data_IF_072408780362
#
_entry.id   IF_072408780362
#
_cell.length_a   1.000
_cell.length_b   1.000
_cell.length_c   1.000
_cell.angle_alpha   90.00
_cell.angle_beta   90.00
_cell.angle_gamma   90.00
#
_symmetry.space_group_name_H-M   'P 1'
#
loop_
_entity.id
_entity.type
_entity.pdbx_description
1 polymer ?
#
# COMPACT_ATOMS: atom_id res chain seq x y z
N UNK A 1 -2.70 8.28 -37.67
CA UNK A 1 -2.53 7.22 -35.97
C UNK A 1 -1.67 8.24 -35.62
N UNK A 2 -2.28 8.78 -33.88
CA UNK A 2 -1.69 9.03 -32.82
C UNK A 2 -0.99 8.25 -31.72
N UNK A 3 0.12 8.74 -30.95
CA UNK A 3 0.63 7.34 -29.78
C UNK A 3 -0.12 7.79 -28.68
N UNK A 4 -0.54 9.22 -28.25
CA UNK A 4 -1.00 9.51 -27.56
C UNK A 4 -2.34 10.19 -27.65
N UNK A 5 -3.73 9.52 -26.61
CA UNK A 5 -4.95 10.76 -27.19
C UNK A 5 -5.53 11.06 -25.62
N UNK A 6 -5.57 12.26 -25.74
CA UNK A 6 -6.22 12.69 -23.99
C UNK A 6 -6.91 13.94 -24.54
N UNK A 7 -8.05 13.96 -23.57
CA UNK A 7 -8.93 14.73 -23.42
C UNK A 7 -8.83 16.13 -22.01
N UNK A 8 -9.10 16.96 -22.16
CA UNK A 8 -8.75 18.19 -21.13
C UNK A 8 -9.87 18.63 -21.05
N UNK A 9 -10.42 18.29 -19.47
CA UNK A 9 -12.11 18.84 -19.33
C UNK A 9 -12.35 20.97 -18.90
N UNK A 10 -13.27 21.22 -18.70
CA UNK A 10 -13.19 22.48 -19.10
C UNK A 10 -12.92 22.42 -16.76
N UNK A 11 -11.54 23.56 -16.40
CA UNK A 11 -10.88 23.33 -15.14
C UNK A 11 -12.42 24.07 -14.21
N UNK A 12 -13.10 23.13 -13.56
CA UNK A 12 -13.77 24.09 -12.20
C UNK A 12 -12.90 24.33 -11.02
N UNK A 13 -11.96 23.24 -10.43
CA UNK A 13 -11.83 22.91 -9.24
C UNK A 13 -10.07 22.57 -9.70
N UNK A 14 -9.35 22.58 -8.63
CA UNK A 14 -8.32 21.85 -8.40
C UNK A 14 -7.79 20.54 -8.42
N UNK A 15 -8.70 19.79 -8.59
CA UNK A 15 -8.70 18.21 -8.99
C UNK A 15 -8.74 18.23 -10.22
N UNK A 16 -9.98 19.19 -11.19
CA UNK A 16 -9.96 19.32 -12.65
C UNK A 16 -8.32 19.65 -13.07
N UNK A 17 -8.02 20.84 -12.33
CA UNK A 17 -6.55 21.27 -12.62
C UNK A 17 -5.51 20.25 -12.84
N UNK A 18 -5.64 19.78 -11.58
CA UNK A 18 -4.59 18.42 -11.66
C UNK A 18 -4.36 17.35 -12.60
N UNK A 19 -5.60 16.80 -12.83
CA UNK A 19 -6.25 15.97 -13.74
C UNK A 19 -5.75 16.66 -15.49
N UNK A 20 -6.08 18.01 -15.65
CA UNK A 20 -5.75 18.01 -16.83
C UNK A 20 -4.04 18.36 -17.38
N UNK A 21 -3.49 19.07 -15.73
CA UNK A 21 -2.07 19.15 -15.95
C UNK A 21 -1.42 17.72 -16.36
N UNK A 22 -2.06 16.47 -15.38
CA UNK A 22 -1.29 15.28 -15.58
C UNK A 22 -1.40 14.33 -17.36
N UNK A 23 -2.97 14.93 -17.92
CA UNK A 23 -3.47 14.50 -18.89
C UNK A 23 -2.10 15.32 -20.13
N UNK A 24 -1.85 16.39 -19.93
CA UNK A 24 -1.01 17.47 -21.24
C UNK A 24 0.15 17.05 -20.76
N UNK A 25 1.00 16.50 -20.00
CA UNK A 25 1.70 15.85 -19.43
C UNK A 25 2.13 14.57 -20.04
N UNK A 26 1.23 13.87 -19.84
CA UNK A 26 1.46 12.67 -20.51
C UNK A 26 1.13 12.83 -22.18
N UNK A 27 0.52 13.98 -23.24
CA UNK A 27 0.36 13.67 -24.31
C UNK A 27 2.22 14.45 -24.76
N UNK A 28 2.57 15.23 -24.17
CA UNK A 28 3.77 15.91 -24.31
C UNK A 28 5.06 14.64 -24.44
N UNK A 29 4.88 13.83 -22.98
CA UNK A 29 5.83 12.77 -23.06
C UNK A 29 5.55 11.82 -24.07
N UNK A 30 4.49 11.58 -24.20
CA UNK A 30 4.51 10.76 -25.51
C UNK A 30 4.76 10.91 -26.45
N UNK A 31 5.31 11.92 -27.33
CA UNK A 31 5.81 12.71 -28.36
C UNK A 31 6.79 11.66 -28.78
N UNK A 32 8.04 11.91 -27.42
CA UNK A 32 9.26 11.17 -27.54
C UNK A 32 9.32 9.64 -27.03
N UNK A 33 8.28 9.25 -26.92
CA UNK A 33 8.89 7.41 -26.05
C UNK A 33 8.35 6.69 -27.02
N UNK A 34 9.25 5.69 -27.01
CA UNK A 34 9.07 3.96 -28.02
C UNK A 34 9.39 4.55 -29.36
N UNK A 35 9.99 5.57 -29.84
CA UNK A 35 10.11 6.48 -31.02
C UNK A 35 9.17 7.15 -31.77
N UNK A 36 8.53 7.83 -30.39
CA UNK A 36 7.58 8.60 -30.58
C UNK A 36 7.01 8.65 -31.64
N UNK A 37 5.97 9.99 -31.86
CA UNK A 37 4.43 10.08 -32.68
C UNK A 37 3.92 11.20 -32.75
N UNK A 38 3.19 11.77 -33.45
CA UNK A 38 1.98 12.72 -32.87
C UNK A 38 1.00 12.41 -31.58
N UNK A 39 1.05 13.35 -30.76
CA UNK A 39 0.11 13.34 -29.77
C UNK A 39 -1.44 14.14 -30.06
N UNK A 40 -2.70 13.87 -29.50
CA UNK A 40 -3.78 14.68 -29.76
C UNK A 40 -4.28 15.01 -28.13
N UNK A 41 -4.85 16.68 -28.08
CA UNK A 41 -5.26 17.20 -27.20
C UNK A 41 -6.21 17.77 -27.62
N UNK A 42 -7.40 17.20 -26.90
CA UNK A 42 -8.61 17.45 -27.49
C UNK A 42 -9.17 18.56 -25.79
N UNK A 43 -8.91 20.08 -26.16
CA UNK A 43 -9.60 21.11 -25.08
C UNK A 43 -10.78 21.50 -25.27
N UNK A 44 -11.83 21.39 -23.95
CA UNK A 44 -13.12 21.68 -24.04
C UNK A 44 -12.71 23.45 -23.28
N UNK A 45 -13.59 24.00 -24.02
CA UNK A 45 -13.48 25.79 -24.06
C UNK A 45 -14.39 26.13 -23.94
N UNK A 46 -15.25 27.45 -23.18
CA UNK A 46 -16.14 28.07 -23.17
C UNK A 46 -15.75 29.32 -23.83
N UNK A 47 -16.63 29.67 -24.64
CA UNK A 47 -16.98 31.30 -25.09
C UNK A 47 -16.72 32.07 -23.61
N UNK A 48 -15.41 33.06 -23.72
CA UNK A 48 -15.22 34.20 -22.58
C UNK A 48 -14.96 35.85 -23.87
N UNK A 49 -15.62 36.82 -23.16
CA UNK A 49 -15.85 37.93 -23.51
C UNK A 49 -14.44 38.43 -22.79
N UNK A 50 -14.21 37.64 -21.21
CA UNK A 50 -13.02 38.45 -20.95
C UNK A 50 -11.60 38.23 -21.68
N UNK A 51 -10.78 39.59 -21.92
CA UNK A 51 -9.65 39.66 -22.70
C UNK A 51 -8.45 40.27 -21.68
N UNK A 52 -9.03 40.50 -20.30
CA UNK A 52 -8.06 41.16 -19.54
C UNK A 52 -6.83 39.89 -19.40
N UNK A 53 -6.97 39.04 -19.03
CA UNK A 53 -5.97 38.08 -19.07
C UNK A 53 -4.17 38.80 -19.56
N UNK A 54 -3.56 38.61 -18.68
CA UNK A 54 -1.89 39.28 -19.76
C UNK A 54 -0.95 38.31 -19.10
N UNK A 55 -1.17 37.31 -18.36
CA UNK A 55 -0.24 36.60 -17.79
C UNK A 55 -0.75 34.72 -17.74
N UNK A 56 0.40 33.94 -18.36
CA UNK A 56 -0.39 32.69 -18.36
C UNK A 56 0.66 32.17 -16.86
N UNK A 57 -0.59 31.29 -16.29
CA UNK A 57 0.63 30.82 -15.29
C UNK A 57 1.15 29.60 -15.45
N UNK A 58 1.82 29.17 -15.43
CA UNK A 58 3.19 28.23 -15.91
C UNK A 58 2.04 26.87 -15.06
N UNK A 59 1.61 25.87 -16.12
CA UNK A 59 1.75 24.87 -15.11
C UNK A 59 2.80 23.68 -14.92
N UNK A 60 2.27 22.66 -13.71
CA UNK A 60 3.47 22.18 -13.40
C UNK A 60 4.08 21.46 -14.58
N UNK A 61 5.49 21.33 -14.80
CA UNK A 61 5.82 20.17 -15.76
C UNK A 61 6.59 19.10 -15.65
N UNK A 62 5.99 17.84 -16.07
CA UNK A 62 6.83 16.85 -15.43
C UNK A 62 7.72 16.27 -16.70
N UNK A 63 9.01 15.67 -16.74
CA UNK A 63 10.15 15.13 -17.18
C UNK A 63 10.21 13.97 -16.62
N UNK A 64 10.52 12.63 -18.16
CA UNK A 64 10.94 11.40 -17.80
C UNK A 64 12.42 11.38 -18.37
N UNK A 65 13.02 10.64 -17.37
CA UNK A 65 14.46 10.41 -17.89
C UNK A 65 14.72 8.87 -17.63
N UNK A 66 15.17 8.04 -18.90
CA UNK A 66 15.60 6.89 -19.13
C UNK A 66 17.27 6.66 -18.87
N UNK A 67 17.96 5.50 -19.14
CA UNK A 67 18.94 5.04 -18.66
C UNK A 67 20.22 5.67 -19.37
N UNK A 68 19.80 6.26 -20.60
CA UNK A 68 20.70 7.36 -20.89
C UNK A 68 20.72 8.41 -21.16
N UNK A 69 19.81 9.38 -20.40
CA UNK A 69 19.53 10.29 -20.19
C UNK A 69 20.86 10.91 -19.32
N UNK A 70 20.67 12.39 -18.90
CA UNK A 70 21.69 12.99 -18.13
C UNK A 70 20.79 13.04 -16.99
N UNK A 71 20.53 12.43 -15.84
CA UNK A 71 19.76 12.36 -14.91
C UNK A 71 20.37 13.74 -13.94
N UNK A 72 18.81 14.42 -13.11
CA UNK A 72 18.83 15.66 -12.37
C UNK A 72 19.78 15.33 -11.18
N UNK A 73 20.37 16.18 -10.82
CA UNK A 73 21.20 15.76 -9.49
C UNK A 73 20.20 15.73 -8.47
N UNK A 74 20.63 15.31 -7.32
CA UNK A 74 19.30 14.73 -6.40
C UNK A 74 19.77 16.67 -5.61
N UNK A 75 18.86 17.39 -5.28
CA UNK A 75 19.08 18.33 -4.35
C UNK A 75 19.02 18.31 -3.24
N UNK A 76 19.66 19.33 -2.19
CA UNK A 76 19.91 19.77 -0.99
C UNK A 76 18.16 19.58 -0.13
N UNK A 77 17.81 18.17 -0.08
CA UNK A 77 16.15 18.47 0.70
C UNK A 77 16.68 18.44 2.41
N UNK A 78 15.72 18.76 3.20
CA UNK A 78 16.12 18.52 4.50
C UNK A 78 15.68 17.15 5.11
N UNK A 79 14.80 16.48 4.65
CA UNK A 79 13.97 14.68 4.53
C UNK A 79 14.02 14.74 3.40
N UNK A 80 14.14 13.43 3.27
CA UNK A 80 14.19 12.25 1.87
C UNK A 80 13.53 11.23 2.66
N UNK A 81 12.75 10.99 1.81
CA UNK A 81 11.89 9.24 2.36
C UNK A 81 11.58 8.63 0.63
N UNK A 82 12.35 7.17 0.95
CA UNK A 82 11.25 6.52 -0.47
C UNK A 82 10.26 5.78 0.29
N UNK A 83 9.13 6.08 -0.76
CA UNK A 83 7.68 5.50 -0.26
C UNK A 83 7.47 4.48 -0.98
N UNK A 84 7.32 3.12 -0.15
CA UNK A 84 7.58 1.86 -0.89
C UNK A 84 5.46 1.48 -0.92
N UNK A 85 5.10 1.41 -1.77
CA UNK A 85 3.73 1.07 -1.70
C UNK A 85 3.49 -0.58 -2.07
N UNK A 86 2.73 -1.36 -2.46
CA UNK A 86 2.75 -2.63 -2.68
C UNK A 86 4.19 -3.04 -3.72
N UNK A 87 4.69 -3.61 -3.11
CA UNK A 87 6.00 -4.39 -4.31
C UNK A 87 5.91 -5.78 -3.50
N UNK A 88 6.85 -6.74 -4.91
CA UNK A 88 7.16 -7.64 -4.72
C UNK A 88 8.47 -7.99 -3.49
N UNK A 89 9.01 -8.91 -2.97
CA UNK A 89 9.57 -8.92 -2.40
C UNK A 89 11.25 -8.83 -2.76
N UNK A 90 11.56 -7.27 -1.80
CA UNK A 90 13.01 -6.73 -2.49
C UNK A 90 14.04 -8.38 -2.76
N UNK A 91 14.87 -8.15 -3.69
CA UNK A 91 15.73 -8.87 -3.81
C UNK A 91 17.23 -8.75 -2.96
N UNK A 92 17.98 -9.20 -2.92
CA UNK A 92 19.40 -9.23 -1.97
C UNK A 92 19.87 -7.25 -2.50
N UNK A 93 20.13 -7.47 -3.93
CA UNK A 93 20.78 -6.28 -4.83
C UNK A 93 19.71 -5.19 -4.62
N UNK A 94 18.80 -5.40 -4.86
CA UNK A 94 17.89 -4.15 -4.71
C UNK A 94 17.87 -3.28 -2.97
N UNK A 95 17.45 -4.90 -1.88
CA UNK A 95 17.74 -3.90 -0.32
C UNK A 95 19.39 -3.59 -0.34
N UNK A 96 20.31 -4.01 -1.00
CA UNK A 96 21.70 -3.25 -1.00
C UNK A 96 21.40 -1.96 -1.19
N UNK A 97 21.18 -1.44 -2.67
CA UNK A 97 21.03 -0.35 -3.14
C UNK A 97 20.52 0.82 -2.23
N UNK A 98 18.85 0.17 -2.18
CA UNK A 98 18.53 1.19 -1.58
C UNK A 98 19.19 1.49 0.01
N UNK A 99 19.68 0.46 0.67
CA UNK A 99 20.31 0.70 2.31
C UNK A 99 21.67 1.83 1.42
N UNK A 100 22.31 1.30 1.06
CA UNK A 100 23.58 2.77 0.91
C UNK A 100 23.04 4.30 0.47
N UNK A 101 21.67 4.36 -0.58
CA UNK A 101 21.23 5.40 -0.84
C UNK A 101 20.69 5.87 0.43
N UNK A 102 20.08 5.14 1.34
CA UNK A 102 19.37 6.10 2.55
C UNK A 102 20.65 6.32 3.18
N UNK A 103 21.61 5.99 3.31
CA UNK A 103 23.40 5.22 4.54
C UNK A 103 23.59 6.89 4.02
N UNK A 104 23.42 7.11 2.60
CA UNK A 104 24.47 8.24 1.97
C UNK A 104 24.04 9.62 2.13
N UNK A 105 22.33 9.43 1.81
CA UNK A 105 21.35 10.80 1.53
C UNK A 105 20.54 11.15 3.12
N UNK A 106 20.52 10.35 4.44
CA UNK A 106 20.01 10.18 5.13
C UNK A 106 18.45 9.93 4.93
N UNK A 107 18.03 8.94 4.01
CA UNK A 107 17.11 8.94 3.88
C UNK A 107 16.35 7.85 4.62
N UNK A 108 14.87 7.43 4.16
CA UNK A 108 14.33 6.45 5.43
C UNK A 108 13.42 6.02 4.41
N UNK A 109 12.79 4.63 4.39
CA UNK A 109 12.13 4.07 3.64
C UNK A 109 10.52 3.93 4.69
N UNK A 110 9.67 4.50 3.83
CA UNK A 110 8.54 4.74 4.34
C UNK A 110 7.57 3.48 3.70
N UNK A 111 7.12 2.51 4.62
CA UNK A 111 7.13 1.37 4.06
C UNK A 111 5.56 0.84 4.93
N UNK A 112 4.31 -0.37 4.75
CA UNK A 112 4.07 -0.97 5.33
C UNK A 112 4.16 -2.46 4.86
N UNK A 113 3.74 -3.24 5.49
CA UNK A 113 4.43 -5.10 5.20
C UNK A 113 4.11 -5.60 3.97
N UNK A 114 3.39 -5.00 3.27
CA UNK A 114 3.31 -5.21 1.70
C UNK A 114 4.69 -4.92 0.39
N UNK A 115 4.98 -3.96 1.43
CA UNK A 115 6.17 -3.69 0.49
C UNK A 115 7.07 -4.51 0.17
N UNK A 116 7.70 -5.50 0.75
CA UNK A 116 8.31 -6.31 0.75
C UNK A 116 10.33 -5.67 1.00
N UNK A 117 10.01 -4.38 1.38
CA UNK A 117 11.38 -4.57 2.28
C UNK A 117 11.34 -4.46 3.00
N UNK A 118 13.01 -5.04 3.88
CA UNK A 118 13.01 -5.56 4.98
C UNK A 118 14.71 -5.21 5.43
N UNK A 119 15.32 -3.66 4.89
CA UNK A 119 16.60 -3.62 5.30
C UNK A 119 16.25 -2.35 6.28
N UNK A 120 17.61 -1.96 6.51
CA UNK A 120 17.99 -1.20 7.89
C UNK A 120 17.53 0.10 8.16
N UNK A 121 16.81 0.78 7.35
CA UNK A 121 16.01 1.92 6.81
C UNK A 121 14.59 1.69 6.95
N UNK A 122 14.10 0.38 7.48
CA UNK A 122 12.84 0.44 7.18
C UNK A 122 12.08 1.52 8.75
N UNK A 123 10.65 2.05 7.85
CA UNK A 123 9.72 2.46 8.95
C UNK A 123 8.51 2.57 8.59
N UNK A 124 8.04 1.61 9.45
CA UNK A 124 6.71 0.47 9.36
C UNK A 124 5.63 1.72 9.63
N UNK A 125 4.92 2.39 8.84
CA UNK A 125 4.22 3.70 9.13
C UNK A 125 3.03 4.04 8.98
N UNK A 126 2.06 2.15 8.86
CA UNK A 126 0.62 2.54 8.86
C UNK A 126 0.32 2.76 10.30
N UNK A 127 0.69 2.41 11.54
CA UNK A 127 0.53 2.85 13.06
C UNK A 127 0.64 4.66 13.16
N UNK A 128 1.66 5.48 12.36
CA UNK A 128 1.40 6.87 13.11
C UNK A 128 0.47 7.20 11.68
N UNK A 129 0.32 6.86 10.73
CA UNK A 129 -0.61 7.46 9.63
C UNK A 129 -2.07 7.29 10.03
N UNK A 130 -2.66 6.11 11.02
CA UNK A 130 -3.92 6.00 11.08
C UNK A 130 -4.35 6.95 12.47
N UNK A 131 -2.90 7.57 12.79
CA UNK A 131 -3.23 8.88 14.23
C UNK A 131 -4.03 10.29 13.38
N UNK A 132 -5.47 9.93 12.76
CA UNK A 132 -5.64 10.98 12.31
C UNK A 132 -5.86 12.40 12.70
N UNK A 133 -5.92 12.42 13.90
CA UNK A 133 -5.96 13.68 14.78
C UNK A 133 -5.02 14.52 14.99
N UNK A 134 -3.69 13.90 14.83
CA UNK A 134 -2.46 14.01 14.92
C UNK A 134 -1.68 14.54 13.36
N UNK A 135 -0.72 15.50 13.00
CA UNK A 135 -0.18 15.89 12.36
C UNK A 135 1.40 15.44 13.18
N UNK A 136 1.79 14.47 12.38
CA UNK A 136 3.22 13.64 12.73
C UNK A 136 4.34 14.44 11.84
N UNK A 137 5.16 15.77 12.42
CA UNK A 137 6.38 16.25 11.52
C UNK A 137 7.23 15.59 10.89
N UNK A 138 7.27 14.36 10.55
CA UNK A 138 7.69 12.98 10.31
C UNK A 138 7.55 12.70 8.84
N UNK A 139 5.97 13.21 8.62
CA UNK A 139 5.25 12.91 7.55
C UNK A 139 5.73 14.02 6.32
N UNK A 140 6.28 15.23 6.63
CA UNK A 140 6.37 16.48 6.44
C UNK A 140 8.34 16.12 5.56
N UNK A 141 7.90 15.70 3.85
CA UNK A 141 9.35 15.41 3.54
C UNK A 141 9.30 16.10 2.29
N UNK A 142 10.75 16.84 2.21
CA UNK A 142 11.16 17.76 0.72
C UNK A 142 11.41 16.71 -0.20
N UNK A 143 11.87 15.44 -0.47
CA UNK A 143 11.73 14.80 -1.67
C UNK A 143 11.04 13.72 -0.90
N UNK A 144 9.90 12.94 -1.97
CA UNK A 144 9.50 11.16 -1.91
C UNK A 144 9.89 10.85 -3.18
N UNK A 145 10.31 10.05 -3.19
CA UNK A 145 10.95 8.72 -4.20
C UNK A 145 10.25 7.24 -3.72
N UNK A 146 8.43 7.39 -4.87
CA UNK A 146 7.89 6.42 -4.80
C UNK A 146 7.76 5.29 -5.74
N UNK A 147 7.84 3.88 -5.21
CA UNK A 147 8.38 2.89 -6.09
C UNK A 147 7.16 2.14 -5.36
N UNK A 148 6.92 0.66 -6.16
CA UNK A 148 5.68 0.19 -6.01
C UNK A 148 4.57 0.79 -6.67
N UNK A 149 3.58 0.30 -6.11
CA UNK A 149 2.12 0.20 -6.78
C UNK A 149 1.20 0.72 -5.15
N UNK A 150 0.18 0.54 -5.62
CA UNK A 150 -1.09 1.25 -4.38
C UNK A 150 -0.88 0.29 -2.87
N UNK A 151 -0.71 1.00 -2.09
CA UNK A 151 -0.84 0.24 -0.84
C UNK A 151 -2.00 0.46 0.08
N UNK A 152 -2.54 -1.18 0.29
CA UNK A 152 -3.98 -0.80 1.20
C UNK A 152 -4.28 -0.54 2.30
N UNK A 153 -2.71 0.35 2.67
CA UNK A 153 -2.41 0.53 4.09
C UNK A 153 -2.91 1.92 4.18
N UNK A 154 -2.79 3.02 5.51
CA UNK A 154 -3.51 3.74 5.18
C UNK A 154 -1.59 4.21 5.55
N UNK A 155 -0.78 5.15 4.39
CA UNK A 155 0.31 5.77 4.67
C UNK A 155 -0.03 7.37 4.70
N UNK A 156 0.38 8.25 5.19
CA UNK A 156 -0.01 9.41 4.82
C UNK A 156 1.73 10.03 4.92
N UNK A 157 2.03 10.95 3.52
CA UNK A 157 3.03 11.89 3.69
C UNK A 157 2.65 13.17 2.84
N UNK A 158 3.42 14.06 3.17
CA UNK A 158 3.34 15.19 2.72
C UNK A 158 4.69 16.09 2.18
N UNK A 159 4.89 15.33 1.09
CA UNK A 159 6.12 15.82 0.02
C UNK A 159 6.30 17.21 -0.39
N UNK A 160 7.13 17.69 -0.75
CA UNK A 160 7.15 19.03 -1.47
C UNK A 160 7.68 18.64 -3.00
N UNK A 161 8.15 17.66 -2.95
CA UNK A 161 8.36 17.14 -4.77
C UNK A 161 8.58 15.57 -4.53
N UNK A 162 7.88 15.13 -5.80
CA UNK A 162 7.73 13.26 -6.22
C UNK A 162 8.86 13.33 -7.03
N UNK A 163 9.53 11.74 -6.87
CA UNK A 163 10.53 11.02 -7.78
C UNK A 163 9.54 9.57 -8.31
N UNK A 164 9.51 9.79 -9.46
CA UNK A 164 8.48 8.41 -9.54
C UNK A 164 9.71 7.43 -9.86
N UNK A 165 10.17 6.24 -9.54
CA UNK A 165 10.92 5.27 -10.27
C UNK A 165 10.41 4.45 -10.54
N UNK A 166 10.05 3.60 -12.11
CA UNK A 166 9.22 2.45 -12.45
C UNK A 166 9.58 2.41 -14.10
N UNK A 167 9.51 1.10 -14.16
CA UNK A 167 9.85 0.45 -15.48
C UNK A 167 9.17 0.98 -16.53
N UNK A 168 7.86 1.07 -16.41
CA UNK A 168 7.08 1.16 -17.57
C UNK A 168 7.17 2.64 -17.88
N UNK A 169 7.63 3.60 -17.40
CA UNK A 169 7.55 5.37 -17.14
C UNK A 169 6.18 5.91 -16.82
N UNK A 170 5.30 5.26 -16.56
CA UNK A 170 3.56 5.75 -16.65
C UNK A 170 3.77 6.65 -15.74
N UNK A 171 2.96 7.84 -15.66
CA UNK A 171 2.50 9.02 -14.86
C UNK A 171 1.82 8.74 -13.48
N UNK A 172 2.10 8.33 -12.75
CA UNK A 172 1.49 8.45 -10.77
C UNK A 172 2.06 9.06 -10.32
N UNK A 173 0.77 10.08 -10.47
CA UNK A 173 0.75 11.10 -9.04
C UNK A 173 -0.08 11.26 -7.88
N UNK A 174 0.04 10.05 -7.10
CA UNK A 174 -0.78 10.06 -6.02
C UNK A 174 -0.76 10.97 -5.26
N UNK A 175 0.45 11.61 -4.96
CA UNK A 175 0.53 12.86 -4.06
C UNK A 175 -0.03 14.32 -4.71
N UNK A 176 0.20 14.70 -6.05
CA UNK A 176 -0.04 15.73 -6.56
C UNK A 176 1.09 16.75 -6.67
N UNK A 177 1.98 16.08 -6.58
CA UNK A 177 3.33 16.86 -6.47
C UNK A 177 5.01 16.19 -7.45
N UNK A 178 4.14 15.46 -8.31
CA UNK A 178 5.15 14.82 -9.29
C UNK A 178 5.86 15.82 -10.47
N UNK A 179 7.60 15.24 -10.09
CA UNK A 179 8.17 16.14 -11.22
C UNK A 179 9.17 15.33 -12.02
N UNK A 180 9.65 13.95 -11.62
CA UNK A 180 10.62 13.74 -12.52
C UNK A 180 9.77 11.80 -12.29
N UNK A 181 9.28 11.26 -13.55
CA UNK A 181 9.57 9.94 -13.69
C UNK A 181 11.28 9.68 -14.33
N UNK A 182 11.30 8.36 -13.37
CA UNK A 182 12.50 7.70 -14.01
C UNK A 182 12.12 6.42 -14.82
N UNK A 183 12.14 5.95 -16.16
CA UNK A 183 11.85 4.66 -16.75
C UNK A 183 13.05 3.61 -16.85
N UNK A 184 13.11 3.61 -15.35
CA UNK A 184 14.43 2.35 -15.09
C UNK A 184 13.85 1.43 -14.29
N UNK A 185 14.85 0.10 -13.98
CA UNK A 185 14.84 -0.54 -12.85
C UNK A 185 15.15 0.15 -11.60
N UNK A 186 14.23 -0.02 -10.54
CA UNK A 186 14.50 0.76 -9.00
C UNK A 186 16.17 0.50 -8.72
N UNK A 187 16.71 -1.07 -8.85
CA UNK A 187 17.80 -0.91 -8.83
C UNK A 187 18.82 -0.23 -9.37
N UNK A 188 18.78 -0.13 -10.15
CA UNK A 188 19.65 0.77 -11.29
C UNK A 188 19.60 2.20 -10.71
N UNK A 189 18.54 2.43 -10.39
CA UNK A 189 18.09 4.00 -10.25
C UNK A 189 19.12 4.59 -9.01
N UNK A 190 18.93 3.39 -7.90
CA UNK A 190 19.38 3.65 -6.52
C UNK A 190 20.59 3.48 -6.46
N UNK A 191 21.55 2.46 -7.36
CA UNK A 191 22.74 2.23 -7.11
C UNK A 191 23.27 3.28 -7.83
N UNK A 192 22.52 3.90 -8.83
CA UNK A 192 23.43 5.69 -9.89
C UNK A 192 23.50 6.06 -9.03
N UNK A 193 22.33 6.70 -7.75
CA UNK A 193 22.59 8.03 -7.14
C UNK A 193 23.25 7.67 -5.78
N UNK A 194 23.49 6.68 -5.15
CA UNK A 194 24.54 6.23 -4.27
C UNK A 194 25.95 6.29 -5.01
N UNK A 195 25.85 5.87 -6.01
CA UNK A 195 27.47 5.89 -6.06
C UNK A 195 28.12 7.78 -6.96
N UNK A 196 27.07 9.07 -6.97
CA UNK A 196 27.56 9.38 -7.23
C UNK A 196 28.59 10.57 -6.37
N UNK A 197 29.69 11.35 -6.72
CA UNK A 197 30.48 12.02 -5.82
C UNK A 197 29.98 12.85 -5.19
N UNK A 198 28.96 12.73 -4.25
CA UNK A 198 28.56 13.92 -3.18
C UNK A 198 28.77 13.05 -1.65
N UNK A 199 29.58 14.08 -0.57
CA UNK A 199 29.52 13.60 0.77
C UNK A 199 28.27 13.24 1.15
N UNK A 200 28.73 11.77 1.94
CA UNK A 200 27.42 11.30 2.70
C UNK A 200 27.07 11.84 3.90
N UNK A 201 25.93 11.93 4.28
CA UNK A 201 25.65 12.43 5.38
C UNK A 201 26.33 11.90 6.86
N UNK A 202 27.05 12.24 7.31
CA UNK A 202 27.47 11.62 8.70
C UNK A 202 26.38 11.07 9.30
N UNK A 203 25.46 11.53 10.00
CA UNK A 203 24.23 10.82 10.85
C UNK A 203 23.06 10.74 9.88
N UNK A 204 21.91 9.71 10.15
CA UNK A 204 20.62 9.83 9.76
C UNK A 204 19.80 10.19 10.85
N UNK A 205 19.68 11.61 11.07
CA UNK A 205 18.89 12.11 12.42
C UNK A 205 17.17 11.61 11.90
N UNK A 206 17.28 11.43 10.63
CA UNK A 206 15.67 11.43 10.43
C UNK A 206 15.04 9.98 10.87
N UNK A 207 16.02 9.43 10.66
CA UNK A 207 15.40 7.80 10.70
C UNK A 207 15.18 7.53 12.18
N UNK A 208 16.35 8.26 13.14
CA UNK A 208 15.80 8.44 14.57
C UNK A 208 14.91 9.11 14.99
N UNK A 209 14.42 10.18 14.36
CA UNK A 209 13.51 10.81 14.87
C UNK A 209 12.07 10.01 14.14
N UNK A 210 12.24 9.16 13.27
CA UNK A 210 11.18 8.14 12.93
C UNK A 210 10.79 7.02 14.15
N UNK A 211 11.62 6.13 14.22
CA UNK A 211 12.03 5.61 15.00
C UNK A 211 11.29 5.93 16.33
N UNK A 212 11.77 6.76 16.96
CA UNK A 212 11.68 7.56 17.91
C UNK A 212 9.78 8.03 18.25
N UNK A 213 9.67 8.31 17.27
CA UNK A 213 8.09 8.94 16.82
C UNK A 213 7.12 7.66 17.16
N UNK A 214 7.64 6.83 16.40
CA UNK A 214 6.83 5.20 16.27
C UNK A 214 7.05 4.81 18.00
N UNK A 215 7.95 4.69 18.28
CA UNK A 215 8.34 4.06 19.79
C UNK A 215 7.24 4.55 20.86
N UNK A 216 7.18 6.26 20.62
CA UNK A 216 6.42 6.62 22.01
C UNK A 216 4.85 6.64 21.39
N UNK A 217 4.48 6.02 20.20
CA UNK A 217 3.23 6.29 19.67
C UNK A 217 2.55 5.05 20.15
N UNK A 218 3.56 3.65 20.07
CA UNK A 218 3.31 2.45 20.77
C UNK A 218 3.57 2.02 22.12
N UNK A 219 4.00 3.23 22.83
CA UNK A 219 3.96 3.10 24.35
C UNK A 219 2.91 3.38 25.10
N UNK A 220 2.28 4.25 23.99
CA UNK A 220 0.95 4.66 24.41
C UNK A 220 -0.17 3.69 24.71
N UNK A 221 0.00 2.26 23.63
CA UNK A 221 -1.08 1.93 23.39
C UNK A 221 -0.98 0.36 24.29
N UNK A 222 -2.04 0.45 25.00
CA UNK A 222 -1.97 -0.70 26.48
C UNK A 222 -2.84 -2.04 25.45
N UNK A 223 -1.87 -2.72 25.11
CA UNK A 223 -2.48 -3.72 23.94
C UNK A 223 -3.54 -5.27 24.92
N UNK A 224 -3.76 -4.88 26.62
CA UNK A 224 -4.61 -6.06 27.04
C UNK A 224 -5.73 -4.67 26.78
N UNK A 225 -5.77 -3.82 26.76
CA UNK A 225 -7.21 -3.09 27.21
C UNK A 225 -7.68 -2.69 25.77
N UNK A 226 -7.40 -3.61 24.52
CA UNK A 226 -7.88 -3.39 23.47
C UNK A 226 -9.31 -5.00 23.35
N UNK A 227 -9.79 -4.51 22.86
CA UNK A 227 -10.80 -5.78 22.91
C UNK A 227 -10.73 -6.45 22.11
N UNK A 228 -11.76 -7.98 22.11
CA UNK A 228 -11.16 -9.19 21.08
C UNK A 228 -11.21 -8.68 19.77
N UNK A 229 -10.68 -8.44 18.86
CA UNK A 229 -10.75 -7.83 17.89
C UNK A 229 -9.54 -8.57 16.55
N UNK A 230 -9.75 -7.83 15.57
CA UNK A 230 -8.97 -7.97 14.40
C UNK A 230 -7.30 -7.74 14.96
N UNK A 231 -7.10 -5.90 15.74
CA UNK A 231 -6.41 -5.94 15.70
C UNK A 231 -5.76 -6.41 16.98
N UNK A 232 -5.97 -6.72 17.85
CA UNK A 232 -6.11 -7.79 19.09
C UNK A 232 -5.03 -8.83 18.47
N UNK A 233 -5.81 -9.93 18.05
CA UNK A 233 -5.44 -10.73 17.17
C UNK A 233 -4.00 -10.76 16.14
N UNK A 234 -3.88 -9.61 15.92
CA UNK A 234 -2.88 -9.10 14.98
C UNK A 234 -1.60 -9.34 16.23
N UNK A 235 -1.88 -8.43 17.07
CA UNK A 235 -0.53 -8.40 18.27
C UNK A 235 -0.32 -9.55 19.00
N UNK A 236 -1.26 -10.52 18.89
CA UNK A 236 -0.27 -11.91 19.96
C UNK A 236 0.22 -12.45 18.63
N UNK A 237 -0.45 -12.87 17.14
CA UNK A 237 0.40 -13.40 16.30
C UNK A 237 1.30 -12.71 15.35
N UNK A 238 1.36 -12.21 15.39
CA UNK A 238 2.40 -10.98 14.15
C UNK A 238 3.61 -11.03 14.66
N UNK A 239 4.26 -11.46 15.64
CA UNK A 239 5.61 -11.97 16.03
C UNK A 239 5.95 -13.39 16.18
N UNK A 240 4.95 -14.36 15.73
CA UNK A 240 4.98 -15.95 16.25
C UNK A 240 4.90 -16.85 14.80
N UNK A 241 4.77 -16.04 13.62
CA UNK A 241 4.38 -16.42 12.78
C UNK A 241 5.97 -17.49 12.06
N UNK A 242 6.06 -18.39 11.54
CA UNK A 242 6.91 -19.45 11.27
C UNK A 242 7.51 -18.54 10.32
N UNK A 243 9.22 -18.72 10.33
CA UNK A 243 10.39 -18.36 9.40
C UNK A 243 9.64 -18.95 7.98
N UNK A 244 10.20 -18.56 7.05
CA UNK A 244 9.68 -18.54 5.45
C UNK A 244 8.20 -18.81 5.46
N UNK A 245 7.17 -18.49 6.16
CA UNK A 245 5.69 -18.91 5.79
C UNK A 245 5.18 -17.44 4.68
N UNK A 246 4.17 -17.97 4.54
CA UNK A 246 3.27 -16.82 3.53
C UNK A 246 1.94 -16.53 4.29
N UNK A 247 1.78 -14.73 3.98
CA UNK A 247 1.03 -14.40 5.05
C UNK A 247 0.53 -14.10 3.93
N UNK A 248 -1.20 -14.24 3.54
CA UNK A 248 -1.72 -13.53 3.41
C UNK A 248 -2.73 -12.37 3.84
N UNK A 249 -3.26 -11.52 3.41
CA UNK A 249 -4.42 -11.15 4.33
C UNK A 249 -5.38 -10.23 3.86
N UNK A 250 -6.51 -10.23 3.76
CA UNK A 250 -8.01 -9.66 3.24
C UNK A 250 -7.84 -7.98 3.40
N UNK A 251 -8.32 -7.22 2.18
CA UNK A 251 -7.56 -5.72 2.24
C UNK A 251 -8.78 -5.07 2.85
N UNK A 252 -8.38 -3.88 3.23
CA UNK A 252 -8.76 -3.05 4.02
C UNK A 252 -9.04 -3.31 5.97
N UNK A 253 -10.02 -3.72 6.57
CA UNK A 253 -9.29 -3.78 7.70
C UNK A 253 -8.90 -5.18 8.56
N UNK A 254 -8.50 -6.02 7.52
CA UNK A 254 -7.37 -7.36 8.11
C UNK A 254 -6.31 -6.90 7.80
N UNK A 255 -6.02 -6.09 6.33
CA UNK A 255 -4.77 -5.58 6.22
C UNK A 255 -4.10 -4.29 6.74
N UNK A 256 -5.04 -3.38 7.32
CA UNK A 256 -4.99 -2.23 8.23
C UNK A 256 -4.41 -2.93 9.90
N UNK A 257 -4.91 -3.26 10.21
CA UNK A 257 -5.01 -4.05 11.77
C UNK A 257 -3.66 -4.76 11.61
N UNK A 258 -3.16 -6.09 10.85
CA UNK A 258 -2.14 -6.51 10.74
C UNK A 258 -0.64 -5.44 10.44
N UNK A 259 -1.23 -4.36 9.99
CA UNK A 259 0.03 -3.58 10.02
C UNK A 259 0.07 -2.33 10.75
N UNK A 260 -0.08 -2.55 11.16
CA UNK A 260 0.31 -2.07 13.13
C UNK A 260 1.37 -2.62 13.61
N UNK A 261 1.62 -3.98 13.51
CA UNK A 261 3.14 -4.84 13.88
C UNK A 261 4.13 -4.98 12.66
N UNK A 262 4.80 -5.55 13.18
CA UNK A 262 5.90 -6.12 12.49
C UNK A 262 6.00 -7.12 12.46
N UNK A 263 5.94 -8.08 11.16
CA UNK A 263 5.85 -9.34 10.66
C UNK A 263 7.46 -9.42 10.40
N UNK A 264 7.53 -10.78 11.06
CA UNK A 264 9.17 -11.40 10.41
C UNK A 264 9.47 -10.77 9.13
N UNK A 265 10.78 -10.55 8.89
CA UNK A 265 11.48 -10.37 7.26
C UNK A 265 11.44 -11.57 6.94
N UNK A 266 11.47 -12.86 7.15
CA UNK A 266 11.03 -14.11 6.54
C UNK A 266 9.72 -14.04 5.94
N UNK A 267 9.01 -14.05 6.87
CA UNK A 267 7.80 -14.15 6.49
C UNK A 267 7.15 -13.36 4.64
N UNK A 268 6.56 -14.23 3.91
CA UNK A 268 6.03 -13.33 3.03
C UNK A 268 4.84 -12.88 3.14
N UNK A 269 4.85 -11.43 3.36
CA UNK A 269 3.43 -10.90 3.93
C UNK A 269 2.55 -10.24 2.19
N UNK A 270 1.50 -10.35 1.93
CA UNK A 270 0.87 -10.38 0.66
C UNK A 270 -0.73 -9.70 0.76
N UNK A 271 -0.75 -9.22 -0.01
CA UNK A 271 -2.37 -8.54 -0.21
C UNK A 271 -2.88 -8.45 -1.66
N UNK A 272 -3.99 -8.58 -2.19
CA UNK A 272 -4.25 -8.45 -3.36
C UNK A 272 -5.27 -6.83 -3.63
N UNK A 273 -4.31 -5.77 -3.33
CA UNK A 273 -4.30 -4.27 -3.39
C UNK A 273 -4.60 -3.85 -4.99
N UNK A 274 -4.69 -4.50 -5.80
CA UNK A 274 -4.47 -4.10 -7.31
C UNK A 274 -5.77 -3.56 -7.44
N UNK A 275 -6.94 -3.87 -6.82
CA UNK A 275 -8.54 -3.95 -7.36
C UNK A 275 -9.14 -3.38 -6.09
N UNK A 276 -8.62 -3.66 -4.98
CA UNK A 276 -9.43 -3.09 -3.68
C UNK A 276 -10.42 -4.11 -3.83
N UNK A 277 -10.52 -5.23 -4.12
CA UNK A 277 -11.78 -6.25 -3.85
C UNK A 277 -11.73 -7.03 -3.10
N UNK A 278 -12.66 -7.50 -2.37
CA UNK A 278 -12.87 -8.16 -1.13
C UNK A 278 -12.87 -9.50 -1.49
N UNK A 279 -13.02 -9.78 -2.60
CA UNK A 279 -13.24 -11.35 -3.66
C UNK A 279 -11.65 -11.73 -3.85
N UNK A 280 -11.54 -13.36 -3.72
CA UNK A 280 -10.45 -14.06 -4.41
C UNK A 280 -9.21 -13.68 -3.41
N UNK A 281 -8.91 -13.83 -1.97
CA UNK A 281 -7.94 -13.43 -1.05
C UNK A 281 -7.57 -15.08 -0.74
N UNK A 282 -8.55 -16.14 -1.19
CA UNK A 282 -8.67 -17.27 -0.97
C UNK A 282 -8.02 -18.25 -1.92
N UNK A 283 -8.55 -17.71 -2.94
CA UNK A 283 -7.71 -18.02 -4.27
C UNK A 283 -6.44 -17.76 -4.52
N UNK A 284 -6.13 -16.69 -4.04
CA UNK A 284 -4.73 -15.98 -4.03
C UNK A 284 -4.08 -16.91 -3.32
N UNK A 285 -4.23 -16.91 -1.93
CA UNK A 285 -3.59 -18.20 -0.90
C UNK A 285 -3.61 -19.48 -1.63
N UNK A 286 -4.50 -19.68 -1.62
CA UNK A 286 -4.25 -21.20 -2.52
C UNK A 286 -3.91 -21.49 -3.77
N UNK A 287 -3.53 -20.79 -4.70
CA UNK A 287 -2.15 -20.65 -5.64
C UNK A 287 -0.88 -20.51 -5.25
N UNK A 288 -0.81 -19.37 -3.87
CA UNK A 288 0.71 -19.65 -3.34
C UNK A 288 0.93 -20.52 -2.84
N UNK A 289 0.16 -21.51 -1.94
CA UNK A 289 0.40 -22.49 -1.65
C UNK A 289 0.47 -23.72 -2.20
N UNK A 290 0.23 -23.63 -3.59
CA UNK A 290 0.69 -24.60 -4.47
C UNK A 290 1.98 -24.40 -4.85
N UNK A 291 2.58 -23.20 -5.44
CA UNK A 291 3.98 -22.59 -5.73
C UNK A 291 4.91 -23.43 -4.67
N UNK A 292 4.41 -23.23 -3.27
CA UNK A 292 5.48 -23.28 -2.14
C UNK A 292 4.87 -24.63 -1.38
N UNK A 293 4.41 -25.36 -1.23
CA UNK A 293 3.98 -26.47 -1.23
C UNK A 293 4.42 -26.89 0.42
N UNK A 294 6.04 -27.08 0.69
CA UNK A 294 6.76 -27.03 1.81
C UNK A 294 6.92 -25.70 2.99
N UNK A 295 5.96 -24.77 2.47
CA UNK A 295 5.89 -23.74 3.58
C UNK A 295 4.54 -23.50 4.06
N UNK A 296 4.54 -23.18 5.24
CA UNK A 296 3.13 -22.82 5.47
C UNK A 296 2.23 -21.84 4.65
N UNK A 297 1.05 -21.47 4.96
CA UNK A 297 -0.06 -20.73 4.02
C UNK A 297 -1.14 -20.04 4.93
N UNK A 298 -0.46 -19.21 5.15
CA UNK A 298 -1.59 -18.08 6.21
C UNK A 298 -2.66 -16.95 5.43
N UNK A 299 -3.57 -17.37 5.83
CA UNK A 299 -4.72 -16.36 5.22
C UNK A 299 -5.35 -15.90 6.63
N UNK A 300 -5.36 -14.59 6.38
CA UNK A 300 -6.29 -13.32 7.56
C UNK A 300 -7.17 -13.01 6.80
N UNK A 301 -8.73 -13.39 7.35
CA UNK A 301 -9.64 -12.56 6.08
C UNK A 301 -10.90 -12.55 7.48
N UNK A 302 -11.65 -11.39 6.78
CA UNK A 302 -13.11 -10.86 7.43
C UNK A 302 -13.90 -12.31 6.73
N UNK A 303 -15.23 -12.33 7.29
CA UNK A 303 -15.98 -13.21 6.87
C UNK A 303 -16.81 -12.88 5.27
N UNK A 304 -16.86 -11.79 5.23
CA UNK A 304 -17.74 -11.26 3.51
C UNK A 304 -16.59 -12.12 2.93
N UNK A 305 -15.83 -11.35 2.80
CA UNK A 305 -14.37 -11.96 1.68
C UNK A 305 -14.34 -13.28 1.66
N UNK A 306 -14.72 -14.33 2.84
CA UNK A 306 -14.93 -15.83 3.32
C UNK A 306 -15.62 -16.41 2.07
N UNK A 307 -16.56 -16.01 2.14
CA UNK A 307 -18.00 -16.13 1.64
C UNK A 307 -17.45 -15.95 0.26
N UNK A 308 -17.21 -14.42 -0.65
CA UNK A 308 -17.24 -14.46 -1.77
C UNK A 308 -16.71 -15.62 -2.73
N UNK A 309 -15.67 -16.28 -2.04
CA UNK A 309 -14.72 -17.20 -2.33
C UNK A 309 -14.10 -18.58 -1.69
N UNK A 310 -15.38 -18.55 -0.75
CA UNK A 310 -15.19 -19.71 -0.21
C UNK A 310 -14.90 -21.64 -1.01
N UNK A 311 -15.56 -21.43 -2.02
CA UNK A 311 -15.59 -22.60 -3.10
C UNK A 311 -14.28 -22.98 -4.10
N UNK A 312 -12.95 -22.16 -3.36
CA UNK A 312 -11.80 -22.27 -3.69
C UNK A 312 -11.11 -23.19 -2.72
N UNK A 313 -11.39 -23.35 -1.79
CA UNK A 313 -11.52 -24.50 -0.78
C UNK A 313 -11.54 -26.11 -1.08
N UNK A 314 -12.70 -25.92 -1.87
CA UNK A 314 -13.24 -27.10 -2.31
C UNK A 314 -12.47 -27.88 -3.60
N UNK A 315 -11.04 -26.91 -4.02
CA UNK A 315 -9.58 -27.42 -4.76
C UNK A 315 -9.15 -29.05 -4.41
N UNK A 316 -8.91 -29.49 -4.89
CA UNK A 316 -8.70 -30.87 -4.64
C UNK A 316 -7.22 -30.99 -4.66
N UNK A 317 -6.11 -30.23 -5.01
CA UNK A 317 -4.88 -30.04 -4.79
C UNK A 317 -3.99 -29.49 -3.47
N UNK A 318 -5.58 -28.95 -2.64
CA UNK A 318 -4.87 -28.10 -1.31
C UNK A 318 -4.74 -29.26 -0.60
N UNK A 319 -3.12 -28.75 -0.03
CA UNK A 319 -2.60 -29.95 0.70
C UNK A 319 -2.94 -28.94 2.52
N UNK A 320 -2.20 -29.95 3.29
CA UNK A 320 -2.41 -29.44 4.91
C UNK A 320 -1.70 -28.52 4.95
N UNK A 321 -0.92 -27.87 4.61
CA UNK A 321 -0.07 -26.20 4.54
C UNK A 321 -1.09 -24.98 4.84
N UNK A 322 -2.16 -25.01 4.44
CA UNK A 322 -2.84 -23.73 4.74
C UNK A 322 -3.54 -23.80 5.87
N UNK A 323 -3.55 -22.43 7.05
CA UNK A 323 -4.20 -22.08 7.50
C UNK A 323 -4.75 -20.51 7.55
N UNK A 324 -6.40 -20.55 8.05
CA UNK A 324 -6.81 -19.45 7.73
C UNK A 324 -7.34 -18.92 9.19
N UNK A 325 -7.16 -17.86 9.38
CA UNK A 325 -7.69 -17.30 10.05
C UNK A 325 -9.01 -15.75 9.55
N UNK A 326 -10.55 -16.48 10.27
CA UNK A 326 -11.71 -16.41 9.63
C UNK A 326 -11.86 -15.17 10.71
N UNK A 327 -12.09 -14.34 10.65
CA UNK A 327 -12.69 -13.08 11.72
C UNK A 327 -14.23 -12.98 11.06
N UNK A 328 -15.45 -13.73 11.95
CA UNK A 328 -17.02 -13.73 11.42
C UNK A 328 -17.20 -13.07 12.49
N UNK A 329 -17.44 -11.46 12.16
CA UNK A 329 -18.14 -10.75 12.65
C UNK A 329 -19.61 -10.30 12.63
N UNK A 330 -20.14 -10.74 11.39
CA UNK A 330 -21.60 -10.54 10.53
C UNK A 330 -21.62 -10.01 9.63
N UNK A 331 -20.80 -8.25 9.60
CA UNK A 331 -20.71 -7.51 8.72
C UNK A 331 -19.49 -6.98 8.46
N UNK A 332 -19.76 -6.22 7.00
CA UNK A 332 -18.88 -5.30 6.60
C UNK A 332 -18.23 -4.18 7.62
N UNK A 333 -17.29 -4.07 8.29
CA UNK A 333 -16.62 -2.80 9.33
C UNK A 333 -16.12 -1.78 8.50
N UNK A 334 -15.89 -2.07 7.30
CA UNK A 334 -15.25 -0.66 6.46
C UNK A 334 -16.58 -0.03 6.77
N UNK A 335 -17.40 0.17 6.39
CA UNK A 335 -18.43 1.44 6.18
C UNK A 335 -18.87 2.03 7.94
N UNK A 336 -18.29 1.09 8.83
CA UNK A 336 -18.31 1.97 10.21
C UNK A 336 -17.54 2.29 10.46
N UNK A 337 -15.47 2.22 9.77
CA UNK A 337 -14.64 3.32 10.18
C UNK A 337 -15.12 4.61 9.91
N UNK A 338 -14.98 5.54 11.59
CA UNK A 338 -15.30 6.54 11.44
C UNK A 338 -14.28 7.94 10.19
N UNK A 339 -13.87 7.39 9.14
CA UNK A 339 -12.71 8.03 8.47
C UNK A 339 -13.65 7.66 7.32
N UNK A 340 -14.62 6.89 7.16
CA UNK A 340 -15.48 6.35 6.06
C UNK A 340 -16.94 7.29 5.51
N UNK A 341 -16.96 8.04 4.74
CA UNK A 341 -18.38 8.32 4.26
C UNK A 341 -19.38 8.33 5.16
N UNK A 342 -19.62 6.44 5.24
CA UNK A 342 -20.73 5.85 5.68
C UNK A 342 -21.10 5.89 6.87
N UNK A 343 -19.87 6.16 7.47
CA UNK A 343 -20.02 6.47 9.12
C UNK A 343 -21.45 7.04 9.39
N UNK A 344 -21.73 8.28 8.92
CA UNK A 344 -22.64 9.10 9.36
C UNK A 344 -23.99 8.49 9.18
N UNK A 345 -24.31 7.17 8.38
CA UNK A 345 -25.46 6.50 8.80
C UNK A 345 -25.68 5.61 9.91
N UNK A 346 -24.45 5.32 10.68
CA UNK A 346 -24.66 4.73 11.83
C UNK A 346 -25.37 3.15 11.73
N UNK A 347 -26.82 2.87 12.55
CA UNK A 347 -26.69 1.19 12.37
C UNK A 347 -27.90 1.76 10.67
N UNK A 348 -28.17 2.77 10.51
CA UNK A 348 -28.75 1.95 8.97
C UNK A 348 -28.29 1.76 7.53
N UNK A 349 -26.44 1.60 7.87
CA UNK A 349 -25.79 1.56 7.21
C UNK A 349 -26.18 -0.38 6.90
N UNK A 350 -26.46 -0.76 7.99
CA UNK A 350 -26.20 -2.03 8.26
C UNK A 350 -27.13 -2.89 7.20
N UNK A 351 -27.98 -2.52 6.32
CA UNK A 351 -28.82 -3.59 5.78
C UNK A 351 -28.06 -3.29 4.07
N UNK A 352 -27.40 -2.41 3.81
CA UNK A 352 -26.99 -1.78 2.73
C UNK A 352 -25.89 -2.04 2.57
N UNK A 353 -24.70 -1.23 3.38
CA UNK A 353 -23.36 -1.13 3.10
C UNK A 353 -22.16 -1.76 3.38
N UNK A 354 -22.57 -2.29 5.34
CA UNK A 354 -21.70 -2.74 5.44
C UNK A 354 -22.47 -4.39 5.93
N UNK A 355 -24.01 -4.73 5.20
CA UNK A 355 -24.17 -5.86 4.91
C UNK A 355 -24.15 -7.21 5.78
N UNK A 356 -24.57 -6.51 7.18
CA UNK A 356 -25.11 -7.25 8.56
C UNK A 356 -25.82 -8.29 8.12
N UNK A 357 -25.83 -9.31 9.18
CA UNK A 357 -26.48 -10.45 9.10
C UNK A 357 -26.41 -11.22 7.64
N UNK A 358 -25.27 -11.32 6.79
CA UNK A 358 -25.46 -12.00 5.69
C UNK A 358 -25.55 -13.39 5.70
N UNK A 359 -25.94 -13.72 4.58
CA UNK A 359 -26.65 -15.38 4.25
C UNK A 359 -25.09 -16.05 5.36
N UNK A 360 -23.63 -15.80 5.18
CA UNK A 360 -22.65 -16.82 5.59
C UNK A 360 -22.91 -16.80 7.10
N UNK A 361 -23.56 -15.36 7.76
CA UNK A 361 -23.16 -15.38 9.09
C UNK A 361 -24.74 -15.78 10.01
N UNK A 362 -25.35 -15.96 9.44
CA UNK A 362 -26.74 -16.89 10.13
C UNK A 362 -26.76 -18.02 10.68
N UNK A 363 -25.70 -18.40 10.48
CA UNK A 363 -25.82 -19.86 11.18
C UNK A 363 -24.10 -20.27 11.71
N UNK A 364 -24.01 -20.20 12.85
CA UNK A 364 -22.82 -20.37 13.81
C UNK A 364 -22.23 -22.03 13.08
N UNK A 365 -22.93 -22.42 12.35
CA UNK A 365 -22.85 -24.04 12.09
C UNK A 365 -22.27 -23.90 10.31
N UNK A 366 -22.40 -23.02 9.84
CA UNK A 366 -21.99 -22.81 8.54
C UNK A 366 -20.11 -22.88 8.01
N UNK A 367 -19.84 -22.77 8.85
CA UNK A 367 -18.46 -22.38 8.17
C UNK A 367 -17.57 -23.94 8.73
N UNK A 368 -18.06 -24.52 10.14
CA UNK A 368 -17.49 -25.83 10.71
C UNK A 368 -17.75 -26.67 9.96
N UNK A 369 -18.95 -26.39 9.46
CA UNK A 369 -20.09 -27.88 8.63
C UNK A 369 -19.20 -28.15 7.37
N UNK A 370 -19.25 -26.88 6.51
CA UNK A 370 -18.76 -26.69 5.28
C UNK A 370 -17.43 -27.40 5.25
N UNK A 371 -16.19 -26.41 6.07
CA UNK A 371 -14.83 -26.64 5.99
C UNK A 371 -14.59 -28.13 6.77
N UNK A 372 -15.64 -28.63 7.16
CA UNK A 372 -15.43 -29.95 7.96
C UNK A 372 -15.41 -31.03 6.90
N UNK A 373 -16.77 -30.78 6.00
CA UNK A 373 -16.88 -31.49 4.78
C UNK A 373 -15.99 -31.83 4.11
N UNK A 374 -14.89 -30.64 3.50
CA UNK A 374 -13.54 -30.50 2.89
C UNK A 374 -12.37 -31.52 3.68
N UNK A 375 -12.63 -31.47 4.77
CA UNK A 375 -11.95 -32.39 5.57
C UNK A 375 -10.48 -31.24 6.27
N UNK A 376 -10.68 -29.96 6.41
CA UNK A 376 -10.57 -29.33 7.53
C UNK A 376 -10.69 -29.16 8.61
N UNK A 377 -9.75 -29.25 9.44
CA UNK A 377 -9.97 -29.14 11.04
C UNK A 377 -10.41 -27.71 11.59
N UNK A 378 -11.64 -27.60 12.44
CA UNK A 378 -11.90 -26.29 12.67
C UNK A 378 -12.25 -26.06 14.25
N UNK A 379 -11.35 -24.64 14.39
CA UNK A 379 -11.58 -24.08 15.93
C UNK A 379 -12.26 -22.79 16.22
N UNK A 380 -13.06 -22.79 16.94
CA UNK A 380 -13.64 -21.54 17.05
C UNK A 380 -13.08 -20.99 18.34
N UNK A 381 -13.17 -19.40 18.91
CA UNK A 381 -12.82 -18.52 19.69
C UNK A 381 -13.85 -17.72 19.51
N UNK A 382 -14.42 -16.93 20.29
CA UNK A 382 -15.57 -15.99 20.94
C UNK A 382 -14.94 -14.79 22.42
N UNK A 383 -13.41 -15.09 22.74
CA UNK A 383 -13.29 -14.61 23.33
C UNK A 383 -11.51 -14.28 23.49
N UNK A 384 -10.67 -13.91 24.62
CA UNK A 384 -9.25 -13.80 24.57
C UNK A 384 -9.09 -14.66 24.78
N UNK A 385 -9.41 -15.53 25.63
CA UNK A 385 -8.58 -16.90 26.34
C UNK A 385 -8.78 -17.90 25.51
N UNK A 386 -10.35 -18.36 25.18
CA UNK A 386 -10.06 -19.13 24.06
C UNK A 386 -9.08 -18.91 22.45
N UNK A 387 -8.88 -17.86 22.29
CA UNK A 387 -8.34 -17.38 21.70
C UNK A 387 -6.92 -18.14 21.49
N UNK A 388 -5.86 -17.89 22.60
CA UNK A 388 -5.38 -18.15 23.01
C UNK A 388 -4.98 -19.92 23.25
N UNK A 389 -5.81 -20.38 23.83
CA UNK A 389 -5.60 -21.80 24.00
C UNK A 389 -5.88 -22.59 22.40
N UNK A 390 -6.43 -21.65 21.06
CA UNK A 390 -6.58 -22.36 20.06
C UNK A 390 -4.84 -22.04 19.17
N UNK A 391 -4.30 -21.26 19.07
CA UNK A 391 -3.33 -20.48 18.38
C UNK A 391 -1.83 -21.46 19.26
N UNK A 392 -2.09 -22.38 19.63
CA UNK A 392 -0.78 -23.48 19.97
C UNK A 392 -1.32 -24.64 19.10
#
# INVERSE_FOLDING_TARGET
>A
TYVCSVHLQFCKDADDEWGNTIKANKAILALRRNGGGPAHINCVTLVSGDYTVKEIIPANAIFRFGYTDVLPPLGDFARIAIFVGNHSRFTSGLTEAVDAFCEKYGAVVFCDNTSGYNGRFKVLLPLLSSQSQRDCEINHVGLLIHIGEVSGAYMKAFPQEVWRVNPDGELRDHFRKLKYVFQTEEEWFFRHYASMDVPAKAKNTFLEECRTEIETTRAKINVDAIPFSNIWMASQLSGKLPDESILHVGILNSLRSWNYFNIPGSVHFQCNTGGFGIDGPISALVGASFNAPQKISFLVVGDLAFFYDLNALGNHYIKNNIRILLVNNGEGIEFKNYLHPAFKFGDAANEYFAARGHFGAQSPRLVRDFVGALGFEYRASTDKKSFLENID
#
